data_IF_425056289934
#
_entry.id   IF_425056289934
#
_cell.length_a   1.000
_cell.length_b   1.000
_cell.length_c   1.000
_cell.angle_alpha   90.00
_cell.angle_beta   90.00
_cell.angle_gamma   90.00
#
_symmetry.space_group_name_H-M   'P 1'
#
loop_
_entity.id
_entity.type
_entity.pdbx_description
1 polymer ?
#
# COMPACT_ATOMS: atom_id res chain seq x y z
N UNK A 1 -5.64 -14.95 8.08
CA UNK A 1 -4.55 -15.90 6.67
C UNK A 1 -4.06 -14.54 6.18
N UNK A 2 -2.82 -14.70 6.65
CA UNK A 2 -2.00 -13.25 6.32
C UNK A 2 -0.77 -13.60 5.61
N UNK A 3 -1.17 -14.69 4.61
CA UNK A 3 -0.04 -15.20 3.68
C UNK A 3 0.10 -14.87 2.59
N UNK A 4 0.73 -14.46 2.10
CA UNK A 4 1.42 -13.75 0.64
C UNK A 4 0.07 -12.62 -0.01
N UNK A 5 1.04 -11.34 0.07
CA UNK A 5 0.70 -10.20 -0.94
C UNK A 5 0.47 -11.43 -2.08
N UNK A 6 -0.58 -11.22 -2.54
CA UNK A 6 -1.33 -12.06 -4.22
C UNK A 6 0.13 -11.73 -4.83
N UNK A 7 0.89 -12.24 -5.07
CA UNK A 7 2.02 -12.35 -6.82
C UNK A 7 1.34 -11.24 -7.38
N UNK A 8 0.08 -11.91 -7.91
CA UNK A 8 -0.51 -10.69 -9.11
C UNK A 8 -0.58 -9.12 -9.00
N UNK A 9 -1.13 -9.00 -7.03
CA UNK A 9 -1.32 -7.39 -6.51
C UNK A 9 0.29 -7.10 -6.79
N UNK A 10 0.94 -7.68 -6.36
CA UNK A 10 2.76 -7.18 -6.09
C UNK A 10 2.94 -6.79 -7.36
N UNK A 11 3.05 -7.67 -8.47
CA UNK A 11 2.86 -7.00 -10.15
C UNK A 11 2.22 -5.72 -10.52
N UNK A 12 1.31 -5.70 -10.08
CA UNK A 12 0.23 -5.00 -10.52
C UNK A 12 0.78 -3.66 -9.97
N UNK A 13 1.33 -3.38 -8.44
CA UNK A 13 1.53 -2.28 -7.74
C UNK A 13 2.80 -1.88 -8.74
N UNK A 14 4.07 -3.05 -8.54
CA UNK A 14 4.96 -2.57 -9.09
C UNK A 14 4.97 -2.18 -10.46
N UNK A 15 3.90 -2.55 -11.63
CA UNK A 15 4.02 -1.34 -12.47
C UNK A 15 3.75 0.01 -12.23
N UNK A 16 4.06 0.77 -13.26
CA UNK A 16 4.32 2.24 -13.12
C UNK A 16 2.85 2.89 -13.34
N UNK A 17 1.73 3.30 -12.00
CA UNK A 17 0.59 3.60 -12.20
C UNK A 17 0.30 4.24 -13.85
N UNK A 18 0.62 4.90 -14.40
CA UNK A 18 0.03 4.87 -15.83
C UNK A 18 0.51 4.24 -16.92
N UNK A 19 0.84 3.26 -16.67
CA UNK A 19 1.27 2.04 -17.43
C UNK A 19 0.57 0.82 -17.17
N UNK A 20 -0.54 0.91 -16.39
CA UNK A 20 -1.32 -0.16 -15.63
C UNK A 20 -2.48 -0.42 -16.66
N UNK A 21 -2.77 -1.81 -17.15
CA UNK A 21 -3.78 -2.09 -17.48
C UNK A 21 -5.14 -2.25 -16.84
N UNK A 22 -6.41 -2.60 -17.64
CA UNK A 22 -7.67 -2.46 -16.55
C UNK A 22 -7.73 -3.49 -15.84
N UNK A 23 -7.15 -4.67 -15.99
CA UNK A 23 -6.58 -5.72 -15.61
C UNK A 23 -5.93 -5.09 -14.38
N UNK A 24 -5.12 -5.11 -14.39
CA UNK A 24 -4.50 -4.16 -12.84
C UNK A 24 -4.91 -3.47 -11.79
N UNK A 25 -5.39 -2.46 -12.74
CA UNK A 25 -6.17 -1.87 -11.40
C UNK A 25 -7.38 -2.50 -10.66
N UNK A 26 -8.10 -3.72 -11.39
CA UNK A 26 -8.93 -4.47 -10.74
C UNK A 26 -8.24 -5.76 -9.98
N UNK A 27 -7.11 -5.80 -10.26
CA UNK A 27 -6.53 -6.69 -8.47
C UNK A 27 -6.02 -5.97 -8.25
N UNK A 28 -5.17 -4.33 -8.04
CA UNK A 28 -4.96 -3.43 -6.98
C UNK A 28 -6.88 -3.14 -6.21
N UNK A 29 -7.51 -2.94 -6.95
CA UNK A 29 -8.88 -2.84 -6.32
C UNK A 29 -9.42 -3.45 -5.66
N UNK A 30 -9.55 -4.58 -5.97
CA UNK A 30 -10.11 -5.69 -5.12
C UNK A 30 -9.28 -5.97 -3.74
N UNK A 31 -7.93 -5.97 -3.88
CA UNK A 31 -6.91 -5.99 -2.77
C UNK A 31 -7.36 -4.92 -2.18
N UNK A 32 -7.32 -3.68 -1.96
CA UNK A 32 -7.75 -2.56 -1.34
C UNK A 32 -8.77 -2.45 -0.78
N UNK A 33 -9.73 -2.94 -1.79
CA UNK A 33 -11.33 -3.39 -1.18
C UNK A 33 -11.43 -4.22 -0.03
N UNK A 34 -10.62 -5.09 0.02
CA UNK A 34 -10.50 -6.13 1.00
C UNK A 34 -9.51 -5.38 2.90
N UNK A 35 -9.11 -4.51 2.24
CA UNK A 35 -8.54 -4.05 3.39
C UNK A 35 -9.64 -3.16 4.74
N UNK A 36 -9.04 -3.64 6.01
CA UNK A 36 -10.18 -2.98 6.82
C UNK A 36 -9.70 -1.56 7.07
N UNK A 37 -8.34 -1.33 7.26
CA UNK A 37 -8.43 0.18 7.09
C UNK A 37 -8.77 1.10 5.99
N UNK A 38 -9.33 0.73 4.87
CA UNK A 38 -9.93 1.34 3.87
C UNK A 38 -11.24 0.87 4.16
N UNK A 39 -11.26 0.16 4.88
CA UNK A 39 -13.16 -0.03 4.49
C UNK A 39 -14.42 0.89 4.80
N UNK A 40 -13.72 2.41 5.29
CA UNK A 40 -15.02 3.32 5.42
C UNK A 40 -14.46 4.17 3.90
N UNK A 41 -13.61 3.90 3.04
CA UNK A 41 -13.65 4.26 2.02
C UNK A 41 -14.95 4.13 0.51
N UNK A 42 -15.64 5.01 0.28
CA UNK A 42 -16.34 4.42 -1.09
C UNK A 42 -15.91 3.96 -2.19
N UNK A 43 -16.46 2.80 -3.10
CA UNK A 43 -15.50 2.67 -4.60
C UNK A 43 -15.10 3.61 -4.90
N UNK A 44 -15.56 4.53 -5.37
CA UNK A 44 -14.47 5.86 -6.11
C UNK A 44 -13.68 6.42 -5.63
N UNK A 45 -13.45 6.35 -3.93
CA UNK A 45 -12.27 6.95 -3.60
C UNK A 45 -11.03 6.01 -3.98
N UNK A 46 -11.62 4.20 -3.60
CA UNK A 46 -10.61 3.53 -3.55
C UNK A 46 -10.34 3.24 -5.27
N UNK A 47 -11.09 3.24 -6.38
CA UNK A 47 -10.40 3.47 -7.63
C UNK A 47 -9.69 4.44 -8.22
N UNK A 48 -9.63 5.93 -7.61
CA UNK A 48 -8.47 6.95 -7.59
C UNK A 48 -7.75 6.25 -7.01
N UNK A 49 -8.00 5.17 -5.94
CA UNK A 49 -6.44 5.70 -5.08
C UNK A 49 -5.85 3.96 -6.13
N UNK A 50 -6.48 3.31 -6.67
CA UNK A 50 -5.46 2.21 -7.58
C UNK A 50 -5.11 2.98 -8.53
N UNK A 51 -5.65 4.51 -9.39
CA UNK A 51 -4.95 5.02 -9.96
C UNK A 51 -3.46 5.69 -9.69
N UNK A 52 -3.09 6.03 -8.34
CA UNK A 52 -2.03 6.76 -7.85
C UNK A 52 -1.04 6.38 -6.95
N UNK A 53 -1.37 4.51 -6.35
CA UNK A 53 -0.76 3.62 -5.33
C UNK A 53 0.62 3.20 -6.11
N UNK A 54 1.77 3.43 -5.18
CA UNK A 54 3.03 3.43 -5.73
C UNK A 54 3.44 1.98 -4.85
N UNK A 55 4.32 1.20 -5.60
CA UNK A 55 5.14 0.29 -4.85
C UNK A 55 6.55 0.60 -4.38
N UNK A 56 7.07 0.89 -3.06
CA UNK A 56 8.49 1.27 -2.63
C UNK A 56 8.59 0.43 -2.17
N UNK A 57 10.08 -0.14 -2.07
CA UNK A 57 10.82 -1.02 -1.38
C UNK A 57 11.90 -0.10 -0.43
N UNK A 58 12.23 -0.54 0.84
CA UNK A 58 12.50 -0.09 2.06
C UNK A 58 13.78 -0.81 2.30
N UNK A 59 14.81 -0.57 2.82
CA UNK A 59 15.71 -1.49 3.39
C UNK A 59 16.22 -1.15 4.36
N UNK A 60 16.33 -1.83 5.53
CA UNK A 60 16.40 -2.17 7.05
C UNK A 60 17.16 -0.51 7.26
N UNK A 61 16.37 -0.14 8.68
CA UNK A 61 16.88 1.29 8.85
C UNK A 61 16.86 2.44 8.12
N UNK A 62 16.17 2.19 7.04
CA UNK A 62 15.36 3.59 6.43
C UNK A 62 14.34 4.02 7.02
N UNK A 63 15.01 5.28 7.16
CA UNK A 63 13.78 6.84 7.63
C UNK A 63 12.63 7.33 6.76
N UNK A 64 11.53 6.88 6.76
CA UNK A 64 10.76 6.88 5.71
C UNK A 64 9.88 8.54 6.00
N UNK A 65 9.83 8.90 7.28
CA UNK A 65 9.84 10.53 7.59
C UNK A 65 10.01 10.92 8.71
N UNK A 66 10.18 12.24 9.08
CA UNK A 66 10.28 12.45 10.12
C UNK A 66 8.95 13.22 11.29
N UNK A 67 8.79 13.77 12.23
CA UNK A 67 7.46 14.19 12.66
C UNK A 67 7.41 15.20 12.15
N UNK A 68 8.11 16.54 12.23
CA UNK A 68 8.13 17.61 11.29
C UNK A 68 8.07 17.98 9.77
N UNK A 69 7.93 16.74 8.77
CA UNK A 69 7.95 16.77 7.45
C UNK A 69 6.70 16.78 7.11
N UNK A 70 6.34 17.61 6.05
CA UNK A 70 5.23 18.16 5.51
C UNK A 70 4.83 16.38 5.14
N UNK A 71 3.20 15.97 4.98
CA UNK A 71 2.75 15.07 4.60
C UNK A 71 2.36 14.90 3.04
N UNK A 72 3.71 14.41 2.23
CA UNK A 72 3.40 14.14 0.61
C UNK A 72 2.26 13.46 0.56
N UNK A 73 2.59 12.07 1.29
CA UNK A 73 2.04 11.14 1.28
C UNK A 73 1.46 9.66 2.22
N UNK A 74 1.06 8.75 2.44
CA UNK A 74 0.87 7.51 3.59
C UNK A 74 1.10 6.40 3.06
N UNK A 75 1.43 5.30 4.31
CA UNK A 75 1.95 4.25 3.65
C UNK A 75 0.76 3.28 4.12
N UNK A 76 0.72 2.24 3.49
CA UNK A 76 0.63 0.70 3.63
C UNK A 76 1.57 -0.37 3.74
N UNK A 77 1.56 -0.95 4.92
CA UNK A 77 2.57 -1.85 5.49
C UNK A 77 2.11 -3.36 4.34
N UNK A 78 2.65 -3.64 3.62
CA UNK A 78 2.67 -5.14 2.62
C UNK A 78 3.80 -6.25 3.41
N UNK A 79 4.76 -6.11 3.86
CA UNK A 79 5.84 -7.07 4.50
C UNK A 79 6.81 -5.90 4.86
N UNK A 80 7.24 -7.21 6.40
CA UNK A 80 8.54 -6.42 7.02
C UNK A 80 7.59 -5.34 8.05
N UNK A 81 8.24 -4.48 8.66
CA UNK A 81 8.32 -4.28 9.49
C UNK A 81 8.80 -2.52 10.03
N UNK A 82 8.13 -1.75 10.42
CA UNK A 82 8.24 -0.40 11.00
C UNK A 82 8.68 -0.07 12.18
N UNK A 83 9.28 1.00 12.52
CA UNK A 83 9.17 0.83 13.64
C UNK A 83 8.91 2.71 13.91
N UNK A 84 8.00 3.13 15.00
CA UNK A 84 7.15 4.18 15.26
C UNK A 84 6.91 4.48 16.88
N UNK A 85 7.79 5.39 17.33
CA UNK A 85 7.90 6.29 18.71
C UNK A 85 7.82 5.04 19.94
N UNK A 86 8.96 4.34 19.58
CA UNK A 86 9.76 3.03 19.92
C UNK A 86 8.62 1.70 19.89
N UNK A 87 8.02 1.88 19.41
CA UNK A 87 7.09 0.73 18.80
C UNK A 87 7.10 0.24 17.42
N UNK A 88 7.03 -1.17 17.48
CA UNK A 88 7.35 -1.67 15.92
C UNK A 88 6.07 -2.23 15.64
N UNK A 89 5.68 -2.24 14.79
CA UNK A 89 4.59 -2.33 14.25
C UNK A 89 4.43 -3.35 12.92
N UNK A 90 4.11 -4.22 12.55
CA UNK A 90 3.57 -5.76 11.62
C UNK A 90 2.49 -5.17 11.01
N UNK A 91 2.37 -5.65 9.41
CA UNK A 91 1.15 -5.68 8.70
C UNK A 91 0.36 -6.19 9.46
N UNK A 92 -0.65 -5.79 9.34
CA UNK A 92 -2.26 -6.39 10.31
C UNK A 92 -2.89 -6.84 8.98
N UNK A 93 -3.49 -8.34 8.82
CA UNK A 93 -4.04 -9.03 7.85
C UNK A 93 -5.91 -8.63 8.41
#
# INVERSE_FOLDING_TARGET
MASYVDNSFRQAVMMNPAERTQQDLEIVYSYLHGMEALSNLREHQLRIMCETVRYERHEANEVLYYPDDVGSCWYILLSGSVFIKESMFLPRS
#
